data_IF_742015405126
#
_entry.id   IF_742015405126
#
_cell.length_a   1.000
_cell.length_b   1.000
_cell.length_c   1.000
_cell.angle_alpha   90.00
_cell.angle_beta   90.00
_cell.angle_gamma   90.00
#
_symmetry.space_group_name_H-M   'P 1'
#
loop_
_entity.id
_entity.type
_entity.pdbx_description
1 polymer ?
#
# COMPACT_ATOMS: atom_id res chain seq x y z
N UNK A 1 23.60 -2.25 24.82
CA UNK A 1 24.37 -1.20 24.79
C UNK A 1 24.62 -0.18 25.76
N UNK A 2 25.94 0.55 26.30
CA UNK A 2 26.00 1.48 27.32
C UNK A 2 25.89 2.84 26.36
N UNK A 3 25.33 2.86 25.14
CA UNK A 3 25.49 4.38 24.36
C UNK A 3 23.44 4.34 24.88
N UNK A 4 23.43 5.60 24.38
CA UNK A 4 22.32 6.24 24.88
C UNK A 4 21.62 5.72 23.27
N UNK A 5 20.21 5.56 23.25
CA UNK A 5 19.50 5.41 22.14
C UNK A 5 19.27 6.64 20.99
N UNK A 6 19.79 6.59 19.70
CA UNK A 6 20.02 7.71 18.83
C UNK A 6 18.78 7.17 17.88
N UNK A 7 17.55 8.59 17.20
CA UNK A 7 16.38 8.22 16.78
C UNK A 7 17.28 8.68 15.54
N UNK A 8 16.26 7.73 14.35
CA UNK A 8 16.39 8.45 13.23
C UNK A 8 16.29 10.06 13.10
N UNK A 9 17.79 10.11 12.12
CA UNK A 9 17.76 11.60 11.64
C UNK A 9 16.40 12.07 10.58
N UNK A 10 16.07 13.02 9.94
CA UNK A 10 15.52 13.58 9.27
C UNK A 10 15.92 12.90 7.86
N UNK A 11 16.94 12.80 7.58
CA UNK A 11 17.09 11.88 5.73
C UNK A 11 17.22 10.39 6.41
N UNK A 12 17.59 9.66 7.00
CA UNK A 12 17.07 8.24 7.20
C UNK A 12 16.07 8.06 7.72
N UNK A 13 15.33 9.34 7.95
CA UNK A 13 13.61 8.49 8.60
C UNK A 13 13.09 9.21 6.70
N UNK A 14 13.01 10.41 6.17
CA UNK A 14 13.13 10.58 4.45
C UNK A 14 13.36 9.17 3.69
N UNK A 15 14.19 9.02 3.47
CA UNK A 15 14.91 7.63 2.52
C UNK A 15 14.15 6.24 2.98
N UNK A 16 14.44 5.88 3.70
CA UNK A 16 13.05 4.64 4.57
C UNK A 16 11.47 5.43 4.03
N UNK A 17 11.27 6.33 4.15
CA UNK A 17 9.71 6.60 3.95
C UNK A 17 10.26 6.28 2.13
N UNK A 18 10.88 6.80 1.16
CA UNK A 18 10.59 6.67 -0.03
C UNK A 18 10.63 5.16 -0.61
N UNK A 19 11.55 4.60 0.50
CA UNK A 19 12.03 3.02 0.03
C UNK A 19 10.63 2.06 0.23
N UNK A 20 9.64 2.29 1.25
CA UNK A 20 8.47 1.54 1.53
C UNK A 20 7.22 2.41 -0.04
N UNK A 21 7.72 3.71 0.18
CA UNK A 21 6.46 4.35 -0.39
C UNK A 21 7.03 5.01 -1.52
N UNK A 22 7.70 5.33 -1.81
CA UNK A 22 8.36 6.68 -2.45
C UNK A 22 7.64 6.62 -4.26
N UNK A 23 8.27 7.47 -4.80
CA UNK A 23 7.82 7.63 -5.80
C UNK A 23 8.67 7.65 -7.37
N UNK A 24 8.79 6.77 -8.09
CA UNK A 24 9.90 6.41 -9.38
C UNK A 24 9.99 6.89 -10.43
N UNK A 25 8.95 7.46 -10.68
CA UNK A 25 8.60 8.45 -11.81
C UNK A 25 7.03 7.73 -12.40
N UNK A 26 6.97 7.90 -13.61
CA UNK A 26 5.51 7.57 -14.40
C UNK A 26 5.56 5.63 -15.48
N UNK A 27 4.88 5.40 -14.70
CA UNK A 27 4.28 3.92 -15.55
C UNK A 27 4.39 3.67 -17.34
N UNK A 28 4.53 3.32 -17.88
CA UNK A 28 4.74 3.07 -19.46
C UNK A 28 3.05 2.71 -19.91
N UNK A 29 2.18 1.86 -18.89
CA UNK A 29 0.75 1.04 -18.82
C UNK A 29 0.66 0.29 -20.13
N UNK A 30 1.69 -0.75 -20.68
CA UNK A 30 1.62 -1.65 -21.60
C UNK A 30 0.78 -2.86 -21.47
N UNK A 31 -0.12 -3.01 -21.14
CA UNK A 31 -1.77 -3.26 -21.50
C UNK A 31 -2.76 -3.01 -22.17
N UNK A 32 -3.48 -3.99 -22.70
CA UNK A 32 -4.37 -3.94 -23.83
C UNK A 32 -5.35 -2.97 -23.63
N UNK A 33 -5.74 -1.80 -24.18
CA UNK A 33 -6.70 -0.94 -24.15
C UNK A 33 -8.06 -1.34 -24.55
N UNK A 34 -8.17 -2.53 -25.33
CA UNK A 34 -9.19 -2.69 -26.32
C UNK A 34 -10.07 -3.84 -25.18
N UNK A 35 -9.76 -3.88 -23.85
CA UNK A 35 -10.30 -4.54 -22.97
C UNK A 35 -10.61 -4.27 -21.59
N UNK A 36 -11.22 -4.59 -20.80
CA UNK A 36 -11.79 -3.46 -19.67
C UNK A 36 -9.96 -4.18 -18.45
N UNK A 37 -9.08 -4.64 -19.10
CA UNK A 37 -7.53 -4.91 -18.46
C UNK A 37 -7.53 -3.52 -18.28
N UNK A 38 -7.16 -2.97 -19.55
CA UNK A 38 -6.22 -1.63 -19.83
C UNK A 38 -7.23 -0.74 -18.79
N UNK A 39 -8.22 -0.38 -18.45
CA UNK A 39 -8.74 -0.04 -17.72
C UNK A 39 -9.15 0.32 -16.44
N UNK A 40 -8.00 -0.44 -16.17
CA UNK A 40 -8.16 -1.18 -14.26
C UNK A 40 -7.65 -0.09 -14.18
N UNK A 41 -6.75 0.61 -14.48
CA UNK A 41 -5.29 1.42 -14.24
C UNK A 41 -5.40 2.87 -13.33
N UNK A 42 -5.88 3.31 -12.17
CA UNK A 42 -6.25 4.60 -11.32
C UNK A 42 -5.36 5.70 -11.53
N UNK A 43 -3.74 5.10 -11.46
CA UNK A 43 -2.97 5.86 -11.70
C UNK A 43 -1.63 5.43 -12.38
N UNK A 44 -1.06 6.62 -13.23
CA UNK A 44 -0.16 6.62 -14.14
C UNK A 44 1.52 6.41 -13.51
N UNK A 45 1.71 6.76 -11.88
CA UNK A 45 2.72 6.93 -11.24
C UNK A 45 3.19 5.71 -10.91
N UNK A 46 4.45 5.57 -11.01
CA UNK A 46 5.35 4.60 -10.35
C UNK A 46 5.78 4.69 -9.00
N UNK A 47 5.75 3.29 -8.38
CA UNK A 47 6.12 3.55 -6.99
C UNK A 47 7.13 2.36 -6.42
N UNK A 48 7.86 2.84 -5.66
CA UNK A 48 8.70 1.08 -5.34
C UNK A 48 8.64 0.24 -4.95
N UNK A 49 6.80 -0.14 -4.48
CA UNK A 49 6.56 -1.14 -4.59
C UNK A 49 5.25 -1.31 -5.36
N UNK A 50 5.31 -2.79 -5.35
CA UNK A 50 4.37 -2.79 -6.75
C UNK A 50 2.50 -2.60 -5.84
N UNK A 51 1.63 -2.45 -6.56
CA UNK A 51 -0.20 -2.51 -6.44
C UNK A 51 -0.61 -3.28 -7.33
N UNK A 52 -1.81 -3.72 -6.86
CA UNK A 52 -2.84 -4.20 -7.71
C UNK A 52 -3.40 -3.19 -8.36
N UNK A 53 -3.66 -2.91 -9.73
CA UNK A 53 -4.22 -1.65 -10.53
C UNK A 53 -3.59 -0.63 -10.48
N UNK A 54 -2.15 -0.34 -10.19
CA UNK A 54 -1.89 0.82 -9.88
C UNK A 54 -2.58 1.68 -8.53
N UNK A 55 -3.92 1.44 -7.65
CA UNK A 55 -4.50 2.22 -7.00
C UNK A 55 -3.70 2.66 -5.80
N UNK A 56 -2.76 2.29 -5.64
CA UNK A 56 -2.06 2.95 -4.15
C UNK A 56 -2.84 3.37 -3.14
N UNK A 57 -3.43 2.17 -2.70
CA UNK A 57 -4.43 2.01 -1.97
C UNK A 57 -3.18 2.01 -0.23
N UNK A 58 -1.95 1.61 -0.58
CA UNK A 58 -1.31 1.86 1.07
C UNK A 58 -0.68 2.98 1.52
N UNK A 59 -0.82 3.47 2.58
CA UNK A 59 -0.14 4.98 3.05
C UNK A 59 0.64 4.26 3.92
N UNK A 60 1.94 4.76 3.99
CA UNK A 60 3.22 4.51 5.06
C UNK A 60 2.72 5.63 6.33
N UNK A 61 2.55 4.73 7.48
CA UNK A 61 2.42 5.43 8.72
C UNK A 61 3.59 5.30 9.73
N UNK A 62 4.25 5.88 10.09
CA UNK A 62 5.18 6.57 10.67
C UNK A 62 5.26 6.89 12.41
N UNK A 63 5.75 6.22 13.04
CA UNK A 63 5.30 7.22 15.08
C UNK A 63 7.09 7.21 15.45
N UNK A 64 7.40 8.38 15.93
CA UNK A 64 8.82 8.50 16.34
C UNK A 64 8.73 9.36 17.97
N UNK A 65 9.50 9.92 18.81
CA UNK A 65 9.05 10.65 20.07
C UNK A 65 8.43 12.23 19.31
N UNK A 66 8.82 12.57 18.07
CA UNK A 66 8.22 13.62 17.37
C UNK A 66 6.69 13.44 17.22
N UNK A 67 5.77 12.62 17.03
CA UNK A 67 4.75 12.34 16.40
C UNK A 67 4.49 10.86 15.97
N UNK A 68 3.12 10.97 15.55
CA UNK A 68 2.72 10.32 14.51
C UNK A 68 2.45 10.98 12.93
N UNK A 69 2.62 10.54 11.53
CA UNK A 69 2.67 10.69 10.67
C UNK A 69 2.45 9.95 9.73
N UNK A 70 1.64 10.61 8.95
CA UNK A 70 1.60 9.89 7.33
C UNK A 70 2.32 10.38 6.11
N UNK A 71 3.02 9.38 5.61
CA UNK A 71 3.61 9.84 4.24
C UNK A 71 3.02 8.93 2.91
N UNK A 72 2.36 10.30 1.85
CA UNK A 72 1.50 9.29 0.83
C UNK A 72 1.96 10.45 -0.28
N UNK A 73 3.13 10.41 -0.79
CA UNK A 73 3.49 11.34 -2.34
C UNK A 73 2.51 10.86 -3.54
N UNK A 74 2.26 11.78 -4.20
CA UNK A 74 1.26 11.92 -5.05
C UNK A 74 1.33 11.48 -6.36
N UNK A 75 2.55 12.56 -6.53
CA UNK A 75 2.73 12.77 -8.01
C UNK A 75 3.56 12.67 -8.44
N UNK A 76 4.25 12.01 -9.17
CA UNK A 76 5.07 11.83 -10.06
C UNK A 76 4.98 12.99 -11.64
N UNK A 77 6.61 14.02 -11.91
CA UNK A 77 6.60 14.63 -12.80
C UNK A 77 7.31 13.99 -14.15
N UNK A 78 8.03 13.08 -13.86
CA UNK A 78 9.35 12.52 -15.04
C UNK A 78 8.86 11.24 -15.41
N UNK A 79 9.25 10.66 -16.32
CA UNK A 79 9.15 9.20 -16.13
C UNK A 79 9.96 8.30 -15.51
N UNK A 80 11.19 8.81 -14.88
CA UNK A 80 12.21 8.04 -13.59
C UNK A 80 12.76 9.41 -13.07
N UNK A 81 12.17 9.47 -11.68
CA UNK A 81 12.36 10.71 -10.97
C UNK A 81 13.81 10.56 -10.35
N UNK A 82 14.38 9.79 -9.81
CA UNK A 82 16.16 9.40 -9.69
C UNK A 82 16.71 8.78 -10.61
N UNK A 83 17.07 9.50 -11.49
CA UNK A 83 18.28 8.84 -12.27
C UNK A 83 19.56 9.32 -12.26
N UNK A 84 19.75 10.77 -11.36
CA UNK A 84 21.38 10.31 -10.79
C UNK A 84 21.28 11.07 -9.47
N UNK A 85 22.56 10.89 -8.79
CA UNK A 85 22.92 11.82 -7.37
C UNK A 85 22.18 12.91 -7.10
N UNK A 86 21.96 13.59 -8.35
CA UNK A 86 21.74 15.56 -8.37
C UNK A 86 20.26 15.17 -8.25
N UNK A 87 19.35 13.92 -8.00
CA UNK A 87 18.08 14.05 -8.19
C UNK A 87 17.84 13.62 -6.67
N UNK A 88 18.34 13.30 -5.81
CA UNK A 88 18.67 12.63 -4.83
C UNK A 88 17.79 13.62 -3.26
N UNK A 89 17.85 14.84 -3.87
CA UNK A 89 17.52 15.62 -3.06
C UNK A 89 15.49 15.84 -3.06
N UNK A 90 15.15 15.29 -3.81
CA UNK A 90 14.22 15.18 -4.23
C UNK A 90 13.17 13.78 -2.87
N UNK A 91 14.11 13.23 -2.43
CA UNK A 91 13.36 12.30 -1.18
C UNK A 91 13.20 12.98 -0.63
N UNK A 92 13.89 14.28 -0.41
CA UNK A 92 13.52 15.20 1.35
C UNK A 92 12.30 15.93 1.02
N UNK A 93 12.31 16.45 -0.54
CA UNK A 93 11.03 17.12 -0.93
C UNK A 93 9.98 16.61 -0.90
N UNK A 94 9.89 15.19 -1.45
CA UNK A 94 8.20 14.27 -0.73
C UNK A 94 8.54 14.44 0.52
N UNK A 95 9.40 14.04 1.20
CA UNK A 95 9.31 13.49 2.61
C UNK A 95 8.87 14.84 3.35
N UNK A 96 9.28 16.02 2.66
CA UNK A 96 8.63 17.22 3.46
C UNK A 96 7.23 17.74 2.85
N UNK A 97 7.39 17.48 1.57
CA UNK A 97 5.84 18.29 0.82
C UNK A 97 4.35 16.69 1.36
N UNK A 98 5.44 15.40 1.28
CA UNK A 98 3.84 14.62 1.44
C UNK A 98 3.88 14.23 2.89
N UNK A 99 4.28 14.50 4.04
CA UNK A 99 4.26 13.79 5.24
C UNK A 99 3.35 14.66 6.07
N UNK A 100 2.44 13.84 6.45
CA UNK A 100 1.54 15.16 7.28
C UNK A 100 1.65 14.66 8.97
N UNK A 101 1.47 15.41 9.75
CA UNK A 101 2.06 14.90 11.09
C UNK A 101 0.29 14.93 11.73
N UNK A 102 0.00 13.90 12.08
CA UNK A 102 -1.36 13.73 12.61
C UNK A 102 -1.33 13.68 14.21
N UNK A 103 -0.47 14.00 14.94
CA UNK A 103 -0.90 14.27 16.26
C UNK A 103 0.75 14.12 17.06
N UNK A 104 1.04 15.21 18.48
CA UNK A 104 2.32 14.65 18.95
C UNK A 104 2.68 14.07 19.65
N UNK A 105 3.28 13.67 19.79
CA UNK A 105 4.47 12.79 20.57
C UNK A 105 4.40 11.20 19.88
N UNK A 106 4.75 9.99 20.59
CA UNK A 106 4.92 9.10 20.22
C UNK A 106 3.42 8.45 20.19
N UNK A 107 2.91 7.41 19.00
CA UNK A 107 2.03 6.58 19.19
C UNK A 107 2.11 5.99 20.10
N UNK A 108 1.05 5.56 21.12
CA UNK A 108 1.67 4.73 21.96
C UNK A 108 0.44 3.20 21.30
N UNK A 109 1.26 2.24 20.91
CA UNK A 109 0.73 0.96 20.63
C UNK A 109 0.73 0.11 21.93
N UNK A 110 -1.02 0.17 21.93
CA UNK A 110 -2.05 -1.06 22.67
C UNK A 110 -0.69 -2.43 23.00
N UNK A 111 0.00 -2.44 24.07
CA UNK A 111 0.81 -3.36 24.58
C UNK A 111 0.17 -4.82 24.36
N UNK A 112 -1.14 -4.77 24.83
CA UNK A 112 -1.96 -6.40 24.79
C UNK A 112 -2.68 -6.53 23.64
N UNK A 113 -2.59 -5.76 22.30
CA UNK A 113 -2.84 -5.50 21.29
C UNK A 113 -1.73 -6.35 20.39
N UNK A 114 -0.39 -6.32 21.11
CA UNK A 114 0.73 -7.03 20.42
C UNK A 114 1.30 -8.49 20.76
N UNK A 115 1.67 -9.11 20.38
CA UNK A 115 2.56 -9.95 20.42
C UNK A 115 3.69 -9.92 21.41
N UNK A 116 4.26 -11.03 22.47
CA UNK A 116 4.81 -10.00 23.49
C UNK A 116 6.56 -10.36 22.74
N UNK A 117 6.16 -10.96 21.80
CA UNK A 117 8.00 -10.72 21.23
C UNK A 117 8.23 -9.74 20.43
N UNK A 118 7.49 -8.93 20.43
CA UNK A 118 7.69 -7.67 19.23
C UNK A 118 7.65 -6.73 20.54
N UNK A 119 7.39 -6.57 22.03
CA UNK A 119 7.50 -5.50 22.88
C UNK A 119 8.55 -5.35 23.52
N UNK A 120 10.52 -5.79 23.03
CA UNK A 120 11.14 -5.27 22.96
C UNK A 120 11.73 -4.34 22.54
N UNK A 121 11.52 -4.35 21.19
CA UNK A 121 12.02 -2.63 20.68
C UNK A 121 10.40 -1.52 20.13
N UNK A 122 9.35 -2.66 20.31
CA UNK A 122 8.02 -1.83 20.27
C UNK A 122 8.17 -0.60 21.63
N UNK A 123 7.60 0.78 21.12
CA UNK A 123 7.75 1.93 21.53
C UNK A 123 8.90 2.01 22.52
N UNK A 124 10.08 1.58 22.53
CA UNK A 124 11.33 2.27 22.86
C UNK A 124 11.99 3.42 22.20
N UNK A 125 12.58 4.38 23.73
CA UNK A 125 13.40 5.66 22.85
C UNK A 125 14.29 5.15 22.09
N UNK A 126 14.26 6.36 20.75
CA UNK A 126 15.13 5.95 19.80
C UNK A 126 14.47 5.47 19.12
N UNK A 127 13.44 4.59 19.10
CA UNK A 127 12.95 3.80 17.80
C UNK A 127 11.86 4.68 16.68
N UNK A 128 12.11 4.52 15.44
CA UNK A 128 10.92 4.92 15.10
C UNK A 128 10.27 3.51 14.30
N UNK A 129 8.80 3.39 14.29
CA UNK A 129 7.55 2.47 13.68
C UNK A 129 7.09 3.07 12.88
N UNK A 130 7.61 2.08 11.73
CA UNK A 130 7.13 2.23 10.32
C UNK A 130 5.38 0.94 10.21
N UNK A 131 4.55 1.76 9.37
CA UNK A 131 2.84 0.89 9.86
C UNK A 131 2.54 1.21 8.42
N UNK A 132 2.61 0.17 7.09
CA UNK A 132 2.13 0.47 6.01
C UNK A 132 0.89 0.21 6.72
N UNK A 133 -0.43 0.50 6.30
CA UNK A 133 -1.76 0.99 6.27
C UNK A 133 -2.79 0.77 4.68
N UNK A 134 -3.24 -0.45 4.85
CA UNK A 134 -4.39 -0.77 3.33
C UNK A 134 -5.07 -0.54 3.28
N UNK A 135 -5.88 0.52 3.06
CA UNK A 135 -7.53 0.39 2.55
C UNK A 135 -7.79 -0.12 1.52
N UNK A 136 -8.81 -0.66 1.41
CA UNK A 136 -9.30 -1.80 0.88
C UNK A 136 -10.06 -1.24 -0.24
N UNK A 137 -11.42 -0.81 -0.04
CA UNK A 137 -12.39 0.42 -0.79
C UNK A 137 -12.26 0.27 -2.50
N UNK A 138 -11.45 1.33 -2.46
CA UNK A 138 -11.06 1.70 -3.71
C UNK A 138 -10.71 0.73 -5.25
N UNK A 139 -9.57 -0.51 -4.72
CA UNK A 139 -9.33 -1.75 -4.86
C UNK A 139 -10.18 -2.41 -5.09
N UNK A 140 -11.04 -2.74 -3.98
CA UNK A 140 -12.29 -3.51 -3.98
C UNK A 140 -13.48 -2.96 -4.99
N UNK A 141 -13.61 -1.89 -5.11
CA UNK A 141 -14.91 -1.05 -5.79
C UNK A 141 -14.14 -1.43 -7.43
N UNK A 142 -12.93 -1.47 -7.72
CA UNK A 142 -11.97 -1.65 -8.90
C UNK A 142 -12.21 -2.87 -9.42
N UNK A 143 -11.95 -4.06 -8.67
CA UNK A 143 -11.93 -4.99 -8.42
C UNK A 143 -13.52 -5.72 -9.07
N UNK A 144 -14.50 -5.05 -8.62
CA UNK A 144 -16.23 -5.60 -8.63
C UNK A 144 -16.34 -5.09 -9.63
N UNK A 145 -15.68 -3.91 -10.32
CA UNK A 145 -16.09 -3.60 -12.03
C UNK A 145 -15.48 -4.53 -12.81
N UNK A 146 -14.22 -5.03 -12.31
CA UNK A 146 -13.57 -5.83 -13.60
C UNK A 146 -14.64 -7.16 -13.59
N UNK A 147 -15.02 -7.84 -12.23
CA UNK A 147 -15.64 -9.35 -11.69
C UNK A 147 -16.82 -8.68 -12.67
N UNK A 148 -17.40 -7.61 -12.75
CA UNK A 148 -19.08 -7.89 -12.94
C UNK A 148 -18.48 -7.57 -14.35
N UNK A 149 -18.49 -6.11 -14.80
CA UNK A 149 -18.37 -5.56 -16.32
C UNK A 149 -17.97 -6.40 -17.19
N UNK A 150 -16.18 -6.70 -16.85
CA UNK A 150 -14.88 -7.08 -17.49
C UNK A 150 -15.65 -8.49 -18.06
N UNK A 151 -15.60 -9.51 -16.46
CA UNK A 151 -15.50 -10.99 -16.85
C UNK A 151 -17.16 -11.25 -16.40
N UNK A 152 -17.65 -10.46 -16.47
CA UNK A 152 -19.48 -11.13 -16.06
C UNK A 152 -19.89 -12.30 -15.00
N UNK A 153 -18.62 -11.99 -13.98
CA UNK A 153 -18.86 -12.81 -12.87
C UNK A 153 -20.34 -13.37 -12.19
N UNK A 154 -20.61 -14.70 -12.21
CA UNK A 154 -22.00 -15.03 -11.31
C UNK A 154 -21.25 -15.26 -10.17
N UNK A 155 -21.46 -13.98 -9.02
CA UNK A 155 -21.23 -14.55 -7.67
C UNK A 155 -22.25 -15.00 -7.26
N UNK A 156 -21.97 -15.70 -5.99
CA UNK A 156 -23.22 -16.45 -5.15
C UNK A 156 -22.75 -16.46 -3.86
N UNK A 157 -23.42 -16.42 -2.97
CA UNK A 157 -23.42 -15.95 -1.20
C UNK A 157 -23.58 -17.86 -0.70
N UNK A 158 -21.83 -18.54 -0.92
CA UNK A 158 -21.50 -19.42 -0.60
C UNK A 158 -21.92 -19.45 1.27
N UNK A 159 -21.57 -18.71 1.62
CA UNK A 159 -22.16 -18.37 3.31
C UNK A 159 -23.53 -18.86 3.87
N UNK A 160 -24.55 -18.35 3.14
CA UNK A 160 -25.95 -18.45 3.62
C UNK A 160 -26.74 -18.90 2.43
N UNK A 161 -26.02 -19.46 1.83
CA UNK A 161 -26.93 -21.12 1.16
C UNK A 161 -27.00 -20.71 -0.65
N UNK A 162 -26.11 -20.55 -1.31
CA UNK A 162 -25.87 -20.78 -2.83
C UNK A 162 -26.66 -19.59 -3.67
N UNK A 163 -27.26 -18.84 -2.98
CA UNK A 163 -28.11 -18.29 -3.84
C UNK A 163 -27.39 -16.80 -4.49
N UNK A 164 -27.82 -16.37 -6.05
CA UNK A 164 -27.10 -14.84 -6.31
C UNK A 164 -26.63 -13.95 -5.05
N UNK A 165 -25.96 -13.67 -4.78
CA UNK A 165 -25.36 -12.17 -4.04
C UNK A 165 -25.88 -11.13 -4.26
N UNK A 166 -27.13 -10.67 -4.55
CA UNK A 166 -27.63 -9.65 -4.80
C UNK A 166 -28.21 -9.17 -6.24
N UNK A 167 -27.79 -10.54 -6.94
CA UNK A 167 -27.09 -10.32 -8.35
C UNK A 167 -28.25 -11.08 -9.40
N UNK A 168 -29.21 -11.25 -9.09
CA UNK A 168 -30.24 -12.47 -9.75
C UNK A 168 -30.75 -11.56 -10.93
N UNK A 169 -31.13 -10.40 -10.60
CA UNK A 169 -31.59 -10.44 -12.04
C UNK A 169 -30.91 -9.76 -13.22
N UNK A 170 -29.34 -9.60 -13.42
CA UNK A 170 -28.38 -9.56 -14.24
C UNK A 170 -27.70 -10.83 -14.63
N UNK A 171 -27.72 -11.67 -14.09
CA UNK A 171 -27.83 -13.33 -14.07
C UNK A 171 -28.79 -13.83 -15.09
N UNK A 172 -30.19 -13.34 -14.63
CA UNK A 172 -31.48 -13.91 -15.23
C UNK A 172 -31.79 -13.15 -16.78
N UNK A 173 -31.65 -11.67 -16.94
CA UNK A 173 -31.46 -11.29 -18.07
C UNK A 173 -29.89 -11.56 -19.08
N UNK A 174 -29.24 -12.20 -18.51
CA UNK A 174 -27.67 -12.65 -19.54
C UNK A 174 -26.99 -11.22 -19.49
N UNK A 175 -27.19 -10.78 -18.44
CA UNK A 175 -26.00 -9.40 -18.55
C UNK A 175 -24.59 -9.80 -18.02
N UNK A 176 -24.76 -10.87 -17.02
CA UNK A 176 -23.53 -12.14 -16.31
C UNK A 176 -23.60 -13.00 -17.10
N UNK A 177 -22.44 -13.51 -18.12
CA UNK A 177 -22.40 -14.26 -18.55
C UNK A 177 -21.24 -15.33 -18.31
N UNK A 178 -20.24 -14.80 -17.40
CA UNK A 178 -19.14 -15.57 -17.16
C UNK A 178 -19.29 -16.63 -15.81
N UNK A 179 -18.00 -16.95 -15.23
CA UNK A 179 -17.85 -17.98 -14.40
C UNK A 179 -18.75 -17.95 -13.06
N UNK A 180 -19.11 -18.54 -12.77
CA UNK A 180 -19.73 -18.92 -11.29
C UNK A 180 -18.85 -18.90 -10.06
N UNK A 181 -18.80 -17.43 -9.06
CA UNK A 181 -17.74 -17.64 -8.25
C UNK A 181 -18.39 -17.52 -7.02
N UNK A 182 -17.54 -18.08 -5.61
CA UNK A 182 -18.24 -17.99 -4.40
C UNK A 182 -18.04 -16.68 -3.54
N UNK A 183 -19.17 -15.86 -3.24
CA UNK A 183 -18.46 -14.44 -2.67
C UNK A 183 -17.24 -14.32 -1.46
N UNK A 184 -17.42 -15.78 -1.08
CA UNK A 184 -16.09 -15.61 0.17
C UNK A 184 -14.51 -15.58 -0.62
N UNK A 185 -14.61 -16.24 -1.92
CA UNK A 185 -13.49 -16.44 -2.57
C UNK A 185 -12.87 -14.94 -3.16
N UNK A 186 -14.22 -14.60 -4.08
CA UNK A 186 -13.95 -13.31 -4.75
C UNK A 186 -13.50 -12.66 -3.54
N UNK A 187 -14.20 -12.54 -2.36
CA UNK A 187 -13.19 -11.08 -1.28
C UNK A 187 -12.15 -11.43 -0.80
N UNK A 188 -12.00 -12.95 -0.78
CA UNK A 188 -10.52 -13.73 -0.16
C UNK A 188 -9.29 -13.12 -1.46
N UNK A 189 -9.57 -13.18 -2.45
CA UNK A 189 -8.46 -13.16 -3.53
C UNK A 189 -8.29 -11.88 -4.05
N UNK A 190 -9.59 -10.69 -3.55
CA UNK A 190 -9.18 -9.15 -3.34
C UNK A 190 -8.36 -8.81 -2.62
N UNK A 191 -8.63 -9.25 -1.08
CA UNK A 191 -7.73 -9.32 -0.08
C UNK A 191 -6.43 -9.89 -0.33
N UNK A 192 -6.25 -10.80 -0.64
CA UNK A 192 -4.44 -11.51 -0.54
C UNK A 192 -3.90 -10.61 -2.02
N UNK A 193 -4.42 -10.30 -2.57
CA UNK A 193 -3.57 -9.49 -4.19
C UNK A 193 -3.51 -8.26 -3.96
N UNK A 194 -3.41 -7.52 -2.51
CA UNK A 194 -3.73 -6.16 -1.95
C UNK A 194 -2.49 -5.94 -0.94
N UNK A 195 -2.26 -7.52 -0.22
CA UNK A 195 -1.44 -7.83 0.65
C UNK A 195 1.03 -7.27 0.32
N UNK A 196 0.55 -7.35 -0.97
CA UNK A 196 1.79 -7.41 -1.77
C UNK A 196 2.65 -6.21 -1.54
N UNK A 197 1.64 -4.74 -1.36
CA UNK A 197 2.28 -3.52 -1.60
C UNK A 197 3.23 -3.39 0.00
N UNK A 198 1.85 -3.80 0.94
CA UNK A 198 3.05 -3.44 2.51
C UNK A 198 4.17 -4.82 2.89
N UNK A 199 3.92 -5.55 2.21
CA UNK A 199 5.31 -6.60 2.12
C UNK A 199 6.51 -6.12 1.97
N UNK A 200 6.40 -5.48 0.55
CA UNK A 200 7.31 -4.91 -0.05
C UNK A 200 7.89 -3.67 0.24
N UNK A 201 7.22 -3.24 0.70
CA UNK A 201 7.11 -1.78 1.96
C UNK A 201 8.27 -1.56 2.79
N UNK A 202 7.58 -2.86 3.72
CA UNK A 202 8.79 -3.60 4.69
C UNK A 202 10.13 -3.99 4.12
N UNK A 203 9.82 -5.20 3.23
CA UNK A 203 11.53 -5.35 2.45
C UNK A 203 12.31 -4.19 1.98
N UNK A 204 11.95 -3.80 1.13
CA UNK A 204 12.36 -2.06 0.93
C UNK A 204 12.80 -1.59 1.67
N UNK A 205 12.24 -0.95 2.89
CA UNK A 205 13.08 -0.11 3.65
C UNK A 205 13.95 -1.46 4.74
N UNK A 206 13.85 -2.14 5.29
CA UNK A 206 14.87 -3.33 5.32
C UNK A 206 15.68 -3.46 4.38
N UNK A 207 15.72 -3.59 3.10
CA UNK A 207 17.11 -3.61 2.36
C UNK A 207 17.97 -2.15 2.72
N UNK A 208 17.26 -0.74 2.53
CA UNK A 208 17.19 0.25 2.81
C UNK A 208 18.32 0.74 3.98
N UNK A 209 17.60 0.14 5.10
CA UNK A 209 18.14 0.10 6.12
C UNK A 209 19.68 -0.27 6.30
N UNK A 210 19.50 -1.92 5.80
CA UNK A 210 21.07 -2.33 5.71
C UNK A 210 22.52 -1.67 4.97
N UNK A 211 21.64 -1.21 3.86
CA UNK A 211 22.67 -0.48 2.92
C UNK A 211 22.82 1.04 3.51
N UNK A 212 22.73 1.48 4.50
CA UNK A 212 22.32 2.95 5.51
C UNK A 212 23.47 2.38 6.34
N UNK A 213 23.47 0.72 6.70
CA UNK A 213 24.14 0.29 8.06
C UNK A 213 24.13 0.87 9.72
N UNK A 214 22.28 0.52 9.49
CA UNK A 214 21.47 0.78 10.42
C UNK A 214 20.98 -1.08 10.60
N UNK A 215 21.20 -1.98 10.39
CA UNK A 215 20.74 -3.17 10.16
C UNK A 215 21.67 -3.86 11.29
#
# INVERSE_FOLDING_TARGET
>A
SKNPPVPLNDVETAILCWAGAGITGTITGDMPTNDVQGSMWTSWTGRTTPYMCNVHNMKLFFTNEKGLFVYDPKGASKAVEIETEEDWEKIGTYFTRDTIKLSDGRFEMIPDALVRGVHWNTNKPGTTIFMPIIELSEEFLNALTTAFMGEGYKVFDDIKGKCPAGIKKWIDNGTLKGVEAPLSTLEHTIFVMNLAAPFHALQNMQLMAEAMGLG
#
